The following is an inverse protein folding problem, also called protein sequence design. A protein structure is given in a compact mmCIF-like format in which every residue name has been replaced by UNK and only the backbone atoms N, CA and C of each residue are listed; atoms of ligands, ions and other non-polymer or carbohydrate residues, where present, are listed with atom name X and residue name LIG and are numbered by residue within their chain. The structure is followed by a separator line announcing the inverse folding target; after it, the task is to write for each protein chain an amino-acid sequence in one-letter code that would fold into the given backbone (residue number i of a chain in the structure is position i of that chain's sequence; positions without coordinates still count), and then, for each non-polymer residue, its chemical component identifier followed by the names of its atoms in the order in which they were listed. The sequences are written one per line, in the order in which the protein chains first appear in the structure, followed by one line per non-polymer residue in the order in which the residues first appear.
data_IF_260293948918
#
_entry.id   IF_260293948918
#
_cell.length_a   1.000
_cell.length_b   1.000
_cell.length_c   1.000
_cell.angle_alpha   90.00
_cell.angle_beta   90.00
_cell.angle_gamma   90.00
#
_symmetry.space_group_name_H-M   'P 1'
#
loop_
_entity.id
_entity.type
_entity.pdbx_description
1 polymer ?
#
# COMPACT_ATOMS: atom_id res chain seq x y z
N UNK A 1 11.32 -6.57 2.93
CA UNK A 1 9.92 -6.28 2.93
C UNK A 1 8.94 -6.75 1.79
N UNK A 2 7.85 -7.12 1.49
CA UNK A 2 7.63 -7.26 -0.09
C UNK A 2 6.31 -6.20 0.33
N UNK A 3 6.09 -5.32 -1.29
CA UNK A 3 5.52 -4.54 -1.22
C UNK A 3 4.91 -4.53 -2.36
N UNK A 4 3.61 -4.64 -2.58
CA UNK A 4 2.86 -4.77 -4.13
C UNK A 4 2.07 -4.04 -4.02
N UNK A 5 1.54 -2.80 -5.43
CA UNK A 5 0.75 -1.89 -5.45
C UNK A 5 -0.23 -2.20 -6.85
N UNK A 6 -1.48 -1.18 -6.90
CA UNK A 6 -1.75 -1.36 -8.11
C UNK A 6 -2.90 -0.66 -8.26
N UNK A 7 -2.63 0.22 -9.46
CA UNK A 7 -3.45 1.51 -9.89
C UNK A 7 -4.46 1.20 -11.11
N UNK A 8 -6.36 2.01 -10.67
CA UNK A 8 -6.75 1.88 -12.01
C UNK A 8 -7.52 2.93 -11.70
N UNK A 9 -7.73 3.41 -12.68
CA UNK A 9 -8.28 4.61 -13.15
C UNK A 9 -9.74 4.07 -13.48
N UNK A 10 -10.43 4.47 -12.54
CA UNK A 10 -11.80 4.66 -12.65
C UNK A 10 -12.69 5.38 -13.16
N UNK A 11 -12.40 6.59 -13.21
CA UNK A 11 -13.28 7.39 -14.09
C UNK A 11 -11.97 8.28 -14.63
N UNK A 12 -12.23 9.10 -15.52
CA UNK A 12 -11.30 10.19 -16.45
C UNK A 12 -10.68 10.80 -15.63
N UNK A 13 -10.71 11.44 -14.42
CA UNK A 13 -10.07 12.33 -13.58
C UNK A 13 -10.13 11.72 -12.22
N UNK A 14 -10.44 10.28 -11.85
CA UNK A 14 -10.14 9.26 -10.98
C UNK A 14 -9.65 8.30 -10.79
N UNK A 15 -8.51 8.21 -9.96
CA UNK A 15 -7.75 6.86 -9.98
C UNK A 15 -7.75 6.29 -8.49
N UNK A 16 -7.48 5.12 -7.88
CA UNK A 16 -7.77 4.26 -7.46
C UNK A 16 -6.29 3.73 -7.46
N UNK A 17 -5.60 3.46 -6.37
CA UNK A 17 -4.56 2.46 -5.64
C UNK A 17 -4.84 1.85 -4.71
N UNK A 18 -4.19 0.90 -4.82
CA UNK A 18 -4.32 -0.31 -3.77
C UNK A 18 -2.82 -0.87 -2.99
N UNK A 19 -2.41 -0.74 -2.16
CA UNK A 19 -0.96 -0.89 -1.51
C UNK A 19 -1.57 -2.28 -0.22
N UNK A 20 -0.15 -3.18 -0.90
CA UNK A 20 -0.26 -4.14 0.22
C UNK A 20 1.48 -3.96 0.39
N UNK A 21 1.75 -3.92 1.57
CA UNK A 21 3.15 -3.99 2.36
C UNK A 21 3.14 -5.39 3.39
N UNK A 22 4.10 -5.88 3.45
CA UNK A 22 4.20 -7.21 4.18
C UNK A 22 5.77 -6.92 5.01
N UNK A 23 5.37 -6.47 5.84
CA UNK A 23 7.19 -6.22 7.10
C UNK A 23 7.81 -6.92 8.01
N UNK A 24 8.22 -8.03 7.51
CA UNK A 24 9.17 -9.33 8.73
C UNK A 24 9.48 -8.55 9.98
N UNK A 25 10.38 -7.61 9.42
CA UNK A 25 10.91 -6.78 10.89
C UNK A 25 10.61 -5.61 11.48
N UNK A 26 9.72 -5.35 11.48
CA UNK A 26 9.30 -3.60 11.63
C UNK A 26 10.20 -3.03 12.27
N UNK A 27 10.80 -1.39 11.99
CA UNK A 27 11.80 -0.91 12.72
C UNK A 27 13.15 -1.56 13.21
N UNK A 28 13.35 -2.84 12.37
CA UNK A 28 14.52 -3.55 12.49
C UNK A 28 14.88 -3.93 14.23
N UNK A 29 13.69 -4.38 14.57
CA UNK A 29 13.55 -4.98 15.49
C UNK A 29 12.60 -6.48 15.60
N UNK A 30 14.11 -7.48 16.18
CA UNK A 30 13.35 -9.00 16.02
C UNK A 30 12.61 -8.89 16.86
N UNK A 31 11.76 -8.89 17.81
CA UNK A 31 11.27 -8.59 18.71
C UNK A 31 9.99 -8.04 18.57
N UNK A 32 9.75 -7.44 17.56
CA UNK A 32 8.44 -7.17 16.47
C UNK A 32 8.05 -8.18 15.26
N UNK A 33 7.41 -9.18 15.83
CA UNK A 33 7.05 -9.77 14.67
C UNK A 33 6.33 -9.28 13.16
N UNK A 34 6.05 -9.77 12.13
CA UNK A 34 5.99 -9.32 10.71
C UNK A 34 4.28 -8.89 11.14
N UNK A 35 4.50 -7.50 10.05
CA UNK A 35 3.12 -7.22 10.14
C UNK A 35 2.77 -6.95 8.52
N UNK A 36 1.48 -7.07 8.68
CA UNK A 36 0.78 -6.56 7.39
C UNK A 36 0.24 -5.06 6.95
N UNK A 37 0.40 -4.29 6.22
CA UNK A 37 -0.17 -3.01 6.06
C UNK A 37 -0.89 -2.93 4.48
N UNK A 38 -2.16 -2.77 4.73
CA UNK A 38 -2.62 -2.11 3.56
C UNK A 38 -3.06 -0.49 3.65
N UNK A 39 -3.13 -0.30 2.19
CA UNK A 39 -3.09 1.44 2.08
C UNK A 39 -4.43 1.09 1.37
N UNK A 40 -4.96 2.36 0.67
CA UNK A 40 -5.58 2.60 -0.46
C UNK A 40 -5.40 4.20 -0.60
N UNK A 41 -5.39 4.43 -2.09
CA UNK A 41 -5.24 5.90 -1.86
C UNK A 41 -6.37 6.46 -3.22
N UNK A 42 -6.59 7.42 -3.54
CA UNK A 42 -7.15 8.11 -4.32
C UNK A 42 -6.61 9.26 -4.77
N UNK A 43 -7.02 10.00 -6.20
CA UNK A 43 -6.08 10.65 -6.90
C UNK A 43 -6.83 11.38 -7.70
N UNK A 44 -6.96 12.43 -7.72
CA UNK A 44 -8.46 13.11 -8.59
C UNK A 44 -7.60 14.06 -8.88
N UNK A 45 -8.36 14.30 -10.43
CA UNK A 45 -7.08 16.12 -11.60
C UNK A 45 -8.83 16.54 -11.60
N UNK A 46 -8.14 17.85 -11.76
CA UNK A 46 -8.79 18.43 -11.89
C UNK A 46 -8.68 20.00 -12.94
#
# INVERSE_FOLDING_TARGET
IIEAFYEARIWESLYLTGDYQFVNNPAYNKDRGPVNIFALRVHVEF
#
